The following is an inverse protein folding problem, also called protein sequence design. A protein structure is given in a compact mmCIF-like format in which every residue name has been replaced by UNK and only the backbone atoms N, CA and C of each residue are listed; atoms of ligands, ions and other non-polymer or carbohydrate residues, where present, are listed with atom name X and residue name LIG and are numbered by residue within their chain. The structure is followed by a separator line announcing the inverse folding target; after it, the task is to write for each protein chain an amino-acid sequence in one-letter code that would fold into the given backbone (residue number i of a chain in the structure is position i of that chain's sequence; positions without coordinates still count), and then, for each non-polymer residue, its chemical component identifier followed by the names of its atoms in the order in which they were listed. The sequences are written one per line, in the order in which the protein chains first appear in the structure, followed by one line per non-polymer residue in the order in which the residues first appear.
data_IF_134085714358
#
_entry.id   IF_134085714358
#
_cell.length_a   1.000
_cell.length_b   1.000
_cell.length_c   1.000
_cell.angle_alpha   90.00
_cell.angle_beta   90.00
_cell.angle_gamma   90.00
#
_symmetry.space_group_name_H-M   'P 1'
#
loop_
_entity.id
_entity.type
_entity.pdbx_description
1 polymer ?
#
# COMPACT_ATOMS: atom_id res chain seq x y z
N UNK A 1 8.66 -19.55 2.28
CA UNK A 1 6.92 -19.03 1.45
C UNK A 1 7.62 -17.13 1.34
N UNK A 2 7.09 -16.76 0.26
CA UNK A 2 7.28 -15.46 0.53
C UNK A 2 5.87 -14.54 1.49
N UNK A 3 6.31 -13.95 2.19
CA UNK A 3 5.52 -13.39 2.92
C UNK A 3 4.77 -11.94 2.00
N UNK A 4 3.27 -12.39 1.59
CA UNK A 4 2.49 -11.92 1.08
C UNK A 4 1.34 -11.16 2.34
N UNK A 5 0.96 -9.88 2.62
CA UNK A 5 0.60 -9.01 3.49
C UNK A 5 -0.59 -8.42 2.54
N UNK A 6 -2.02 -8.33 3.35
CA UNK A 6 -2.97 -7.55 2.68
C UNK A 6 -3.27 -6.27 3.54
N UNK A 7 -3.88 -4.98 2.91
CA UNK A 7 -3.99 -4.35 3.31
C UNK A 7 -4.96 -3.46 3.07
N UNK A 8 -6.44 -3.40 3.86
CA UNK A 8 -7.68 -2.24 3.13
C UNK A 8 -7.05 -1.32 4.24
N UNK A 9 -7.11 0.18 3.53
CA UNK A 9 -7.06 1.47 3.53
C UNK A 9 -8.04 2.01 3.03
N UNK A 10 -9.34 1.28 2.49
CA UNK A 10 -10.52 2.33 2.08
C UNK A 10 -11.18 2.86 3.26
N UNK A 11 -11.98 3.80 2.85
CA UNK A 11 -12.70 4.70 3.46
C UNK A 11 -11.91 5.40 4.73
N UNK A 12 -10.57 5.51 4.93
CA UNK A 12 -9.63 5.95 5.49
C UNK A 12 -9.63 6.91 4.76
N UNK A 13 -9.54 8.51 5.72
CA UNK A 13 -9.07 9.66 5.50
C UNK A 13 -7.56 9.86 5.54
N UNK A 14 -6.88 10.58 5.04
CA UNK A 14 -5.53 11.19 5.14
C UNK A 14 -5.41 11.95 6.64
N UNK A 15 -4.60 11.05 7.04
CA UNK A 15 -3.04 10.58 6.99
C UNK A 15 -3.20 9.00 7.07
N UNK A 16 -4.66 8.57 7.33
CA UNK A 16 -4.73 7.16 7.46
C UNK A 16 -3.83 6.34 6.79
N UNK A 17 -3.97 6.21 5.49
CA UNK A 17 -3.76 4.97 4.51
C UNK A 17 -2.34 4.87 4.53
N UNK A 18 -1.48 6.51 4.53
CA UNK A 18 -0.19 6.43 4.94
C UNK A 18 0.43 5.86 6.34
N UNK A 19 0.10 6.09 7.31
CA UNK A 19 0.20 5.72 8.36
C UNK A 19 0.32 4.08 8.69
N UNK A 20 -1.02 3.30 8.48
CA UNK A 20 -1.19 1.98 8.62
C UNK A 20 -0.35 1.40 7.66
N UNK A 21 0.31 2.13 6.31
CA UNK A 21 0.78 1.37 5.36
C UNK A 21 2.47 0.94 5.80
N UNK A 22 2.73 2.29 6.12
CA UNK A 22 4.15 2.56 7.14
C UNK A 22 4.10 1.53 8.14
N UNK A 23 3.19 1.61 8.98
CA UNK A 23 3.55 0.34 10.40
C UNK A 23 3.93 -0.69 9.70
N UNK A 24 2.63 -1.34 8.67
CA UNK A 24 3.30 -2.64 7.92
C UNK A 24 4.72 -2.51 7.66
N UNK A 25 4.51 -1.61 6.44
CA UNK A 25 6.44 -1.52 5.92
C UNK A 25 7.52 -1.96 6.54
N UNK A 26 7.14 -1.01 8.34
CA UNK A 26 8.23 -1.41 9.19
C UNK A 26 8.40 -3.01 9.74
N UNK A 27 7.25 -3.37 9.66
CA UNK A 27 7.41 -4.75 10.17
C UNK A 27 7.58 -5.73 9.23
N UNK A 28 7.72 -5.63 8.18
CA UNK A 28 7.77 -6.32 6.61
C UNK A 28 9.66 -5.84 6.30
N UNK A 29 10.23 -6.66 6.85
CA UNK A 29 11.81 -6.50 5.83
C UNK A 29 11.95 -6.28 4.38
N UNK A 30 11.10 -7.34 4.13
CA UNK A 30 10.92 -8.21 2.64
C UNK A 30 10.10 -8.65 2.43
N UNK A 31 9.16 -8.74 1.01
CA UNK A 31 8.11 -9.28 1.05
C UNK A 31 7.53 -8.78 -0.10
N UNK A 32 5.88 -9.20 -0.02
CA UNK A 32 4.67 -8.51 -0.94
C UNK A 32 4.10 -8.03 0.34
N UNK A 33 3.25 -7.00 -0.16
CA UNK A 33 2.23 -6.27 0.21
C UNK A 33 1.30 -5.37 -0.69
N UNK A 34 -0.05 -6.06 -0.60
CA UNK A 34 -0.80 -5.82 -1.30
C UNK A 34 -2.10 -4.88 -0.54
N UNK A 35 -2.33 -3.36 -1.22
CA UNK A 35 -2.77 -2.18 -0.71
C UNK A 35 -4.26 -1.82 -1.20
N UNK A 36 -5.17 -1.84 -0.67
CA UNK A 36 -6.47 -1.57 -1.28
C UNK A 36 -6.89 0.02 -1.20
N UNK A 37 -6.66 1.11 -1.85
CA UNK A 37 -6.89 2.46 -1.31
C UNK A 37 -7.84 2.68 -2.55
N UNK A 38 -9.06 3.86 -2.00
CA UNK A 38 -10.43 3.81 -2.85
C UNK A 38 -10.09 5.63 -3.67
N UNK A 39 -8.64 5.88 -3.30
CA UNK A 39 -8.69 7.63 -3.85
C UNK A 39 -7.59 7.99 -4.61
N UNK A 40 -7.46 8.21 -5.45
CA UNK A 40 -5.76 8.87 -6.06
C UNK A 40 -4.96 9.48 -5.26
N UNK A 41 -5.41 10.45 -4.28
CA UNK A 41 -4.62 10.99 -3.16
C UNK A 41 -4.17 9.58 -2.59
N UNK A 42 -4.77 9.00 -2.03
CA UNK A 42 -4.50 8.05 -1.21
C UNK A 42 -3.42 7.13 -1.72
N UNK A 43 -3.50 6.99 -2.90
CA UNK A 43 -2.63 6.07 -3.87
C UNK A 43 -1.23 7.04 -4.46
N UNK A 44 -1.21 7.85 -4.39
CA UNK A 44 -0.23 8.56 -4.13
C UNK A 44 0.70 8.75 -2.99
N UNK A 45 0.27 9.25 -1.92
CA UNK A 45 0.43 9.36 -0.45
C UNK A 45 1.37 7.78 -0.16
N UNK A 46 0.34 7.25 -0.42
CA UNK A 46 1.12 5.48 -0.10
C UNK A 46 2.36 5.10 -1.43
N UNK A 47 2.25 5.46 -2.17
CA UNK A 47 3.27 5.12 -3.69
C UNK A 47 4.43 5.87 -3.14
N UNK A 48 4.37 7.14 -3.06
CA UNK A 48 5.28 8.20 -2.21
C UNK A 48 6.26 7.71 -0.92
N UNK A 49 5.59 6.69 0.21
CA UNK A 49 5.92 6.59 0.80
C UNK A 49 6.42 5.09 1.34
N UNK A 50 6.27 4.63 0.31
CA UNK A 50 6.79 2.89 -0.40
C UNK A 50 8.23 3.36 -0.90
N UNK A 51 8.12 4.46 -1.56
CA UNK A 51 9.36 4.76 -2.60
C UNK A 51 9.92 5.16 -1.79
N UNK A 52 10.16 5.57 -0.71
CA UNK A 52 11.01 6.15 0.20
C UNK A 52 11.71 5.05 0.94
N UNK A 53 10.88 3.71 1.16
CA UNK A 53 11.51 2.78 2.06
C UNK A 53 12.23 2.22 1.24
N UNK A 54 12.27 2.03 -0.24
CA UNK A 54 13.41 1.83 -1.10
C UNK A 54 11.99 0.07 -1.43
N UNK A 55 10.31 0.26 -1.54
CA UNK A 55 9.92 -0.66 -2.36
C UNK A 55 9.68 -0.20 -3.29
N UNK A 56 9.69 -1.16 -3.72
CA UNK A 56 9.01 -1.36 -5.93
C UNK A 56 7.20 -1.50 -5.66
N UNK A 57 6.74 -0.82 -6.53
CA UNK A 57 5.10 -0.46 -6.88
C UNK A 57 4.53 -0.52 -7.87
N UNK A 58 3.69 -1.87 -7.82
CA UNK A 58 2.54 -1.55 -9.20
C UNK A 58 1.17 -1.55 -8.78
N UNK A 59 0.76 -0.38 -9.73
CA UNK A 59 -1.17 -0.75 -9.26
C UNK A 59 -1.52 -1.42 -10.34
N UNK A 60 -3.08 -1.79 -9.90
CA UNK A 60 -3.49 -2.48 -10.43
C UNK A 60 -5.01 -2.37 -10.28
N UNK A 61 -5.95 -2.27 -10.90
CA UNK A 61 -7.62 -2.24 -10.88
C UNK A 61 -8.17 -3.14 -9.23
N UNK A 62 -8.64 -2.48 -8.65
CA UNK A 62 -9.02 -3.43 -7.56
C UNK A 62 -10.68 -3.73 -7.88
N UNK A 63 -11.23 -3.99 -6.85
CA UNK A 63 -12.76 -3.90 -7.14
C UNK A 63 -13.64 -2.95 -6.53
N UNK A 64 -14.74 -2.41 -7.06
CA UNK A 64 -15.75 -1.50 -6.59
C UNK A 64 -14.49 -0.26 -7.29
N UNK A 65 -13.85 0.04 -8.05
CA UNK A 65 -13.27 0.81 -8.92
C UNK A 65 -12.11 1.78 -7.58
N UNK A 66 -11.69 0.74 -6.83
CA UNK A 66 -10.63 1.02 -5.98
C UNK A 66 -9.34 0.33 -6.61
N UNK A 67 -8.33 0.53 -6.20
CA UNK A 67 -6.90 0.65 -6.56
C UNK A 67 -6.43 -0.43 -5.80
N UNK A 68 -5.80 -1.10 -6.63
CA UNK A 68 -4.70 -2.48 -5.34
C UNK A 68 -3.24 -1.71 -5.93
N UNK A 69 -2.22 -1.34 -4.82
CA UNK A 69 -1.19 -1.64 -4.90
C UNK A 69 -0.83 -2.56 -4.75
N UNK A 70 0.55 -2.91 -5.35
CA UNK A 70 1.34 -4.15 -4.99
C UNK A 70 2.88 -3.64 -4.57
N UNK A 71 3.33 -3.59 -3.64
CA UNK A 71 4.55 -3.76 -2.88
C UNK A 71 5.33 -4.51 -2.91
N UNK A 72 6.44 -4.32 -3.28
CA UNK A 72 7.61 -5.46 -3.36
C UNK A 72 9.20 -4.73 -2.87
N UNK A 73 9.72 -5.62 -2.02
CA UNK A 73 11.15 -5.42 -1.55
C UNK A 73 11.93 -6.63 -1.31
#
# INVERSE_FOLDING_TARGET
MPDTRQLDVRGLSCPEPVLRTTEVLRQLVAGTLEVLVDSETARDNVTRSAERAGWGITAQDGPDGSRRLILRK
#
